data_IF_161880216861
#
_entry.id   IF_161880216861
#
_cell.length_a   1.000
_cell.length_b   1.000
_cell.length_c   1.000
_cell.angle_alpha   90.00
_cell.angle_beta   90.00
_cell.angle_gamma   90.00
#
_symmetry.space_group_name_H-M   'P 1'
#
loop_
_entity.id
_entity.type
_entity.pdbx_description
1 polymer ?
#
# COMPACT_ATOMS: atom_id res chain seq x y z
N UNK A 1 -0.92 27.54 -21.41
CA UNK A 1 -1.81 26.72 -20.29
C UNK A 1 -2.10 25.19 -21.52
N UNK A 2 -2.02 24.21 -21.40
CA UNK A 2 -2.47 23.16 -21.67
C UNK A 2 -4.05 23.34 -22.72
N UNK A 3 -3.68 22.92 -23.71
CA UNK A 3 -5.62 21.98 -24.13
C UNK A 3 -6.10 21.25 -23.32
N UNK A 4 -7.83 21.18 -23.00
CA UNK A 4 -8.18 20.10 -22.59
C UNK A 4 -8.19 19.40 -23.29
N UNK A 5 -8.46 19.07 -24.63
CA UNK A 5 -8.06 18.14 -25.52
C UNK A 5 -6.75 17.52 -25.21
N UNK A 6 -5.32 17.97 -25.07
CA UNK A 6 -4.41 17.63 -24.53
C UNK A 6 -4.26 16.40 -23.65
N UNK A 7 -5.41 17.29 -22.55
CA UNK A 7 -5.10 16.53 -21.00
C UNK A 7 -6.09 15.27 -21.44
N UNK A 8 -7.23 15.31 -22.01
CA UNK A 8 -8.13 14.09 -22.11
C UNK A 8 -7.58 12.76 -22.93
N UNK A 9 -6.38 12.81 -22.30
CA UNK A 9 -5.89 11.44 -23.03
C UNK A 9 -5.94 10.15 -22.12
N UNK A 10 -6.13 8.76 -23.13
CA UNK A 10 -6.00 7.98 -22.48
C UNK A 10 -5.55 7.52 -21.04
N UNK A 11 -4.47 7.77 -20.84
CA UNK A 11 -3.39 7.57 -19.63
C UNK A 11 -3.82 8.40 -18.62
N UNK A 12 -4.29 9.70 -18.78
CA UNK A 12 -4.68 10.55 -17.46
C UNK A 12 -5.99 9.96 -17.13
N UNK A 13 -6.83 9.59 -18.35
CA UNK A 13 -8.37 8.72 -17.95
C UNK A 13 -8.40 7.61 -17.33
N UNK A 14 -7.19 7.01 -17.48
CA UNK A 14 -7.15 6.14 -16.88
C UNK A 14 -6.39 6.30 -15.19
N UNK A 15 -5.57 7.32 -14.90
CA UNK A 15 -4.89 7.80 -14.10
C UNK A 15 -6.68 8.27 -12.84
N UNK A 16 -7.14 8.87 -13.85
CA UNK A 16 -8.76 9.47 -12.60
C UNK A 16 -9.65 8.48 -12.62
N UNK A 17 -9.66 7.57 -13.34
CA UNK A 17 -10.49 6.29 -13.38
C UNK A 17 -10.09 5.31 -11.42
N UNK A 18 -8.54 5.36 -11.68
CA UNK A 18 -7.80 5.03 -10.73
C UNK A 18 -7.91 6.03 -9.02
N UNK A 19 -8.64 6.70 -9.20
CA UNK A 19 -8.40 7.67 -8.29
C UNK A 19 -9.99 7.71 -7.68
N UNK A 20 -10.92 7.61 -8.50
CA UNK A 20 -12.41 7.07 -8.37
C UNK A 20 -12.54 6.09 -7.99
N UNK A 21 -11.63 4.53 -8.78
CA UNK A 21 -12.06 3.68 -7.55
C UNK A 21 -11.97 3.29 -6.20
N UNK A 22 -11.22 4.47 -5.30
CA UNK A 22 -10.93 4.22 -4.22
C UNK A 22 -11.91 4.34 -3.24
N UNK A 23 -13.17 5.25 -3.49
CA UNK A 23 -14.28 5.03 -3.07
C UNK A 23 -15.16 4.03 -2.79
N UNK A 24 -15.38 3.46 -4.28
CA UNK A 24 -16.27 2.19 -4.46
C UNK A 24 -15.45 0.80 -4.08
N UNK A 25 -13.95 1.01 -3.90
CA UNK A 25 -13.51 -0.33 -3.16
C UNK A 25 -13.36 -0.12 -1.37
N UNK A 26 -13.27 1.32 -0.97
CA UNK A 26 -13.63 1.34 0.14
C UNK A 26 -15.22 0.58 0.05
N UNK A 27 -16.38 1.37 -0.08
CA UNK A 27 -17.53 0.56 0.09
C UNK A 27 -17.60 -0.61 0.18
N UNK A 28 -16.82 -1.24 -0.80
CA UNK A 28 -17.01 -2.47 -1.24
C UNK A 28 -16.77 -3.52 0.17
N UNK A 29 -15.54 -2.87 0.57
CA UNK A 29 -14.64 -3.65 1.83
C UNK A 29 -15.85 -3.81 2.84
N UNK A 30 -16.39 -2.86 3.08
CA UNK A 30 -17.17 -3.10 4.43
C UNK A 30 -18.66 -3.66 4.47
N UNK A 31 -18.90 -4.48 2.88
CA UNK A 31 -19.74 -4.97 2.90
C UNK A 31 -19.67 -6.34 3.10
N UNK A 32 -20.60 -7.45 3.96
CA UNK A 32 -20.17 -8.48 4.39
C UNK A 32 -20.18 -9.73 3.24
N UNK A 33 -20.72 -9.40 1.72
CA UNK A 33 -21.04 -10.09 1.24
C UNK A 33 -20.36 -10.50 0.03
N UNK A 34 -19.95 -11.90 -0.31
CA UNK A 34 -18.89 -12.33 -0.96
C UNK A 34 -18.55 -11.79 -2.51
N UNK A 35 -19.46 -11.36 -3.16
CA UNK A 35 -19.39 -10.98 -4.33
C UNK A 35 -19.43 -9.60 -4.36
N UNK A 36 -19.23 -8.22 -3.27
CA UNK A 36 -18.67 -7.05 -2.76
C UNK A 36 -16.94 -7.18 -2.18
N UNK A 37 -16.58 -8.22 -2.00
CA UNK A 37 -15.09 -8.74 -1.15
C UNK A 37 -14.58 -9.51 -3.16
N UNK A 38 -14.78 -9.81 -3.66
CA UNK A 38 -14.28 -9.90 -5.08
C UNK A 38 -14.61 -8.70 -6.12
N UNK A 39 -15.32 -8.00 -5.96
CA UNK A 39 -15.42 -6.82 -6.54
C UNK A 39 -14.40 -5.92 -6.18
N UNK A 40 -14.05 -5.55 -4.62
CA UNK A 40 -13.02 -4.77 -4.47
C UNK A 40 -11.58 -5.67 -4.59
N UNK A 41 -11.81 -7.02 -4.89
CA UNK A 41 -9.69 -7.39 -5.38
C UNK A 41 -10.26 -7.15 -6.73
N UNK A 42 -10.84 -7.67 -7.27
CA UNK A 42 -10.88 -7.18 -8.95
C UNK A 42 -10.44 -5.71 -9.44
N UNK A 43 -11.54 -4.80 -8.68
CA UNK A 43 -11.39 -3.33 -8.75
C UNK A 43 -9.83 -2.95 -8.25
N UNK A 44 -9.19 -3.31 -7.39
CA UNK A 44 -7.69 -3.04 -6.96
C UNK A 44 -7.09 -3.93 -8.01
N UNK A 45 -7.40 -4.82 -8.36
CA UNK A 45 -6.60 -5.59 -9.19
C UNK A 45 -6.00 -5.20 -11.06
N UNK A 46 -6.99 -4.77 -11.42
CA UNK A 46 -7.49 -3.53 -12.29
C UNK A 46 -6.73 -2.32 -12.23
N UNK A 47 -6.62 -1.99 -11.14
CA UNK A 47 -6.37 -0.59 -10.87
C UNK A 47 -5.32 -0.05 -10.75
N UNK A 48 -4.10 -1.54 -9.89
CA UNK A 48 -3.28 -2.03 -10.22
C UNK A 48 -2.59 -2.08 -11.23
N UNK A 49 -2.76 -2.75 -12.23
CA UNK A 49 -2.71 -3.48 -13.16
C UNK A 49 -2.25 -1.68 -14.67
N UNK A 50 -3.78 -1.27 -14.33
CA UNK A 50 -3.63 -0.45 -15.36
C UNK A 50 -2.87 1.17 -15.07
N UNK A 51 -1.62 1.03 -13.66
CA UNK A 51 -0.77 1.88 -13.32
C UNK A 51 0.16 1.47 -14.15
N UNK A 52 0.56 0.45 -14.35
CA UNK A 52 1.70 -0.11 -15.50
C UNK A 52 1.08 -0.12 -17.03
N UNK A 53 0.87 0.07 -16.89
CA UNK A 53 0.02 0.23 -18.34
C UNK A 53 0.35 1.65 -19.24
N UNK A 54 -0.60 2.61 -18.47
CA UNK A 54 -0.73 3.60 -18.46
C UNK A 54 0.71 4.33 -18.92
N UNK A 55 1.68 4.21 -17.73
CA UNK A 55 3.14 5.07 -17.74
C UNK A 55 3.60 3.67 -19.20
N UNK A 56 3.53 2.94 -19.57
CA UNK A 56 4.11 2.56 -20.69
C UNK A 56 3.16 3.37 -22.17
N UNK A 57 1.63 2.95 -21.98
CA UNK A 57 1.47 3.77 -23.22
C UNK A 57 1.63 5.20 -23.30
N UNK A 58 1.47 6.24 -22.41
CA UNK A 58 2.35 7.11 -22.24
C UNK A 58 3.66 7.69 -22.84
N UNK A 59 4.29 6.68 -22.67
CA UNK A 59 5.99 6.45 -23.58
C UNK A 59 5.97 6.40 -24.63
N UNK A 60 4.70 5.11 -25.17
CA UNK A 60 4.78 4.34 -26.19
C UNK A 60 4.49 5.66 -27.35
N UNK A 61 3.15 6.70 -27.01
CA UNK A 61 2.36 6.85 -27.63
C UNK A 61 2.94 8.55 -27.59
N UNK A 62 4.11 8.44 -27.09
CA UNK A 62 4.40 9.86 -26.56
C UNK A 62 3.01 11.29 -25.93
N UNK A 63 2.19 10.88 -25.39
CA UNK A 63 1.35 11.40 -24.50
C UNK A 63 1.44 12.35 -23.47
N UNK A 64 2.84 12.26 -22.84
CA UNK A 64 3.27 13.09 -21.86
C UNK A 64 2.84 14.43 -21.64
N UNK A 65 1.64 14.50 -20.42
CA UNK A 65 1.12 15.81 -20.37
C UNK A 65 2.04 16.20 -18.67
N UNK A 66 2.16 17.43 -18.65
CA UNK A 66 2.03 18.22 -17.74
C UNK A 66 1.16 17.92 -16.26
N UNK A 67 0.08 17.71 -16.80
CA UNK A 67 -0.98 17.83 -15.73
C UNK A 67 -0.90 16.10 -15.61
N UNK A 68 -0.69 15.04 -16.50
CA UNK A 68 -0.37 13.35 -15.87
C UNK A 68 0.79 13.12 -15.15
N UNK A 69 2.36 13.98 -15.96
CA UNK A 69 3.00 14.24 -14.67
C UNK A 69 2.39 14.32 -13.26
N UNK A 70 2.25 15.42 -12.88
CA UNK A 70 1.54 15.60 -12.06
C UNK A 70 0.16 14.74 -10.78
N UNK A 71 -0.32 14.40 -11.46
CA UNK A 71 -1.63 13.16 -11.29
C UNK A 71 -1.09 12.25 -10.90
N UNK A 72 -0.15 11.33 -11.51
CA UNK A 72 0.08 10.10 -11.68
C UNK A 72 0.57 9.38 -10.33
N UNK A 73 1.58 10.16 -10.12
CA UNK A 73 2.66 10.01 -8.16
C UNK A 73 1.79 10.58 -7.28
N UNK A 74 0.25 11.24 -7.50
CA UNK A 74 -0.53 11.41 -6.56
C UNK A 74 -1.97 10.32 -6.63
N UNK A 75 -2.48 9.79 -7.69
CA UNK A 75 -2.97 8.55 -7.83
C UNK A 75 -2.33 7.51 -7.37
N UNK A 76 -1.42 6.92 -7.39
CA UNK A 76 -0.63 5.92 -7.10
C UNK A 76 -0.66 5.73 -5.55
N UNK A 77 -0.29 6.69 -5.02
CA UNK A 77 -0.58 6.88 -3.67
C UNK A 77 -1.53 6.97 -2.99
N UNK A 78 -2.38 7.07 -3.44
CA UNK A 78 -3.97 7.85 -3.31
C UNK A 78 -4.84 5.93 -2.87
N UNK A 79 -4.65 5.24 -3.83
CA UNK A 79 -5.30 4.09 -3.63
C UNK A 79 -4.56 3.31 -2.67
N UNK A 80 -3.02 3.03 -2.88
CA UNK A 80 -2.67 2.18 -2.10
C UNK A 80 -2.91 2.52 -0.71
N UNK A 81 -2.53 4.04 -0.13
CA UNK A 81 -2.62 4.63 1.01
C UNK A 81 -4.30 4.09 1.49
N UNK A 82 -5.20 4.56 0.68
CA UNK A 82 -6.75 4.26 1.01
C UNK A 82 -6.90 2.98 1.14
N UNK A 83 -6.69 2.08 0.49
CA UNK A 83 -6.43 0.38 0.77
C UNK A 83 -5.97 0.31 2.39
N UNK A 84 -4.77 0.72 2.46
CA UNK A 84 -4.17 0.40 4.02
C UNK A 84 -4.93 1.07 5.49
N UNK A 85 -5.39 2.18 5.11
CA UNK A 85 -6.13 2.71 5.46
C UNK A 85 -7.56 2.34 6.12
N UNK A 86 -8.35 1.76 4.94
CA UNK A 86 -9.75 1.04 5.37
C UNK A 86 -9.23 -0.28 6.23
N UNK A 87 -8.11 -1.46 5.64
CA UNK A 87 -8.00 -2.34 6.63
C UNK A 87 -7.57 -2.25 7.74
N UNK A 88 -7.46 -0.98 8.10
CA UNK A 88 -7.20 -0.88 9.96
C UNK A 88 -8.50 -0.69 10.63
N UNK A 89 -9.74 -0.54 9.87
CA UNK A 89 -10.88 -0.42 10.48
C UNK A 89 -11.54 -1.45 10.26
N UNK A 90 -11.27 -2.89 9.49
CA UNK A 90 -12.10 -3.93 9.06
C UNK A 90 -11.24 -5.48 9.49
N UNK A 91 -9.66 -5.55 10.11
CA UNK A 91 -8.97 -6.05 10.38
C UNK A 91 -8.16 -5.96 11.33
N UNK A 92 -8.53 -6.15 12.55
CA UNK A 92 -7.59 -6.06 13.43
C UNK A 92 -6.54 -6.51 14.04
N UNK A 93 -5.49 -7.64 13.05
CA UNK A 93 -4.59 -7.89 12.93
C UNK A 93 -3.39 -7.00 11.81
N UNK A 94 -4.14 -6.10 11.86
CA UNK A 94 -3.36 -4.85 10.84
C UNK A 94 -3.18 -3.47 11.47
N UNK A 95 -2.30 -3.44 12.12
CA UNK A 95 -1.50 -2.38 13.02
C UNK A 95 -1.24 -0.90 13.19
N UNK A 96 -1.66 0.00 13.07
CA UNK A 96 -1.61 1.64 13.03
C UNK A 96 -0.13 2.20 12.62
N UNK A 97 0.56 1.37 12.90
CA UNK A 97 2.04 1.93 13.47
C UNK A 97 2.54 1.52 12.26
N UNK A 98 2.13 0.08 11.05
CA UNK A 98 2.54 -0.04 10.25
C UNK A 98 2.31 0.37 8.84
N UNK A 99 1.06 0.84 9.11
CA UNK A 99 0.55 2.01 7.95
C UNK A 99 1.30 2.94 7.97
N UNK A 100 1.28 3.67 9.64
CA UNK A 100 2.10 5.25 9.77
C UNK A 100 3.19 4.87 8.88
N UNK A 101 3.71 4.13 9.70
CA UNK A 101 5.48 3.82 8.51
C UNK A 101 5.68 3.56 7.45
N UNK A 102 4.14 3.14 6.71
CA UNK A 102 4.27 3.07 4.93
C UNK A 102 3.73 4.01 4.90
N UNK A 103 2.78 4.56 4.71
CA UNK A 103 2.17 6.15 4.27
C UNK A 103 3.09 7.41 4.53
N UNK A 104 3.50 7.43 5.83
CA UNK A 104 4.67 8.34 6.42
C UNK A 104 6.02 8.38 5.34
N UNK A 105 6.70 6.92 5.14
CA UNK A 105 8.19 6.95 4.51
C UNK A 105 7.63 7.21 3.11
N UNK A 106 6.12 6.80 2.39
CA UNK A 106 5.94 7.14 1.12
C UNK A 106 5.79 8.77 1.01
N UNK A 107 5.27 9.58 2.09
CA UNK A 107 4.67 10.96 1.65
C UNK A 107 6.57 11.50 1.81
N UNK A 108 7.00 11.29 3.08
CA UNK A 108 8.62 11.71 2.90
C UNK A 108 9.35 11.44 1.63
N UNK A 109 9.20 10.39 1.13
CA UNK A 109 10.03 10.47 -0.21
C UNK A 109 9.55 11.34 -1.49
N UNK A 110 8.65 11.15 -1.28
CA UNK A 110 8.13 12.44 -2.66
C UNK A 110 8.06 13.31 -2.35
N UNK A 111 7.93 14.03 -0.82
CA UNK A 111 8.21 15.16 -0.54
C UNK A 111 9.84 15.46 -0.81
N UNK A 112 10.66 14.72 -0.77
CA UNK A 112 11.88 14.54 -0.95
C UNK A 112 12.33 15.12 -2.35
N UNK A 113 11.93 14.39 -2.85
CA UNK A 113 11.68 14.20 -4.41
C UNK A 113 11.19 15.70 -5.15
N UNK A 114 10.11 16.24 -4.46
CA UNK A 114 9.72 17.51 -5.06
C UNK A 114 10.96 18.63 -5.02
N UNK A 115 11.57 18.23 -3.53
CA UNK A 115 12.71 19.36 -3.16
C UNK A 115 14.03 19.33 -4.21
N UNK A 116 14.00 18.03 -4.50
CA UNK A 116 15.44 18.34 -5.35
C UNK A 116 15.16 18.46 -6.97
N UNK A 117 14.00 18.02 -6.98
CA UNK A 117 13.87 18.83 -8.47
C UNK A 117 13.17 19.98 -8.44
N UNK A 118 13.27 21.00 -7.88
CA UNK A 118 12.92 22.24 -7.18
C UNK A 118 14.46 22.68 -7.42
N UNK A 119 15.23 22.40 -6.44
CA UNK A 119 16.82 22.88 -6.31
C UNK A 119 17.63 22.31 -7.73
N UNK A 120 16.76 22.07 -9.15
CA UNK A 120 17.81 21.94 -10.01
C UNK A 120 18.77 20.73 -9.99
N UNK A 121 18.53 19.42 -9.24
CA UNK A 121 19.27 18.27 -9.08
C UNK A 121 18.53 17.12 -9.28
N UNK A 122 18.41 16.32 -9.70
CA UNK A 122 17.90 14.41 -9.90
C UNK A 122 18.49 13.54 -8.39
N UNK A 123 17.17 13.40 -7.87
CA UNK A 123 17.96 12.17 -7.08
C UNK A 123 18.41 10.99 -7.62
N UNK A 124 19.07 10.19 -7.03
CA UNK A 124 19.54 8.82 -7.85
C UNK A 124 18.37 8.10 -7.61
N UNK A 125 17.41 6.95 -8.67
CA UNK A 125 16.96 6.20 -8.13
C UNK A 125 17.20 4.83 -8.16
N UNK A 126 16.69 4.17 -7.36
CA UNK A 126 17.33 3.20 -6.80
C UNK A 126 16.18 1.98 -7.17
N UNK A 127 16.38 0.75 -7.06
CA UNK A 127 15.71 -0.48 -7.47
C UNK A 127 14.79 -1.15 -6.38
N UNK A 128 15.68 -0.16 -4.88
CA UNK A 128 14.71 -0.69 -3.93
C UNK A 128 13.00 -0.29 -3.62
N UNK A 129 13.07 0.79 -5.03
CA UNK A 129 11.52 1.97 -4.50
C UNK A 129 11.10 1.24 -5.13
N UNK A 130 11.13 0.02 -6.00
CA UNK A 130 10.21 -0.94 -7.55
C UNK A 130 9.78 -1.67 -6.10
N UNK A 131 10.63 -2.37 -5.56
CA UNK A 131 10.75 -3.93 -4.67
C UNK A 131 9.81 -3.62 -3.38
N UNK A 132 10.04 -2.47 -3.44
CA UNK A 132 8.94 -1.57 -2.36
C UNK A 132 7.45 -1.78 -2.59
N UNK A 133 7.26 -1.39 -3.74
CA UNK A 133 6.18 -1.03 -4.23
C UNK A 133 5.51 -2.45 -4.64
N UNK A 134 6.08 -3.30 -5.17
CA UNK A 134 5.53 -4.80 -5.00
C UNK A 134 5.39 -5.44 -4.14
N UNK A 135 5.91 -5.11 -2.75
CA UNK A 135 5.56 -5.86 -1.57
C UNK A 135 4.10 -4.80 -1.56
N UNK A 136 4.06 -3.29 -1.44
CA UNK A 136 3.08 -3.18 -0.65
C UNK A 136 1.21 -3.70 -1.69
N UNK A 137 1.55 -3.58 -3.10
CA UNK A 137 0.84 -4.26 -3.40
C UNK A 137 0.26 -5.75 -3.62
N UNK A 138 1.62 -6.46 -3.40
CA UNK A 138 1.51 -7.54 -3.02
C UNK A 138 0.50 -8.01 -1.58
N UNK A 139 0.87 -7.37 -0.57
CA UNK A 139 0.68 -7.29 0.46
C UNK A 139 -0.97 -7.32 0.53
N UNK A 140 -1.25 -6.36 -0.23
CA UNK A 140 -2.72 -5.99 -0.68
C UNK A 140 -3.73 -7.12 -0.98
N UNK A 141 -2.96 -7.40 -2.09
CA UNK A 141 -3.56 -8.64 -2.81
C UNK A 141 -3.84 -9.93 -1.92
N UNK A 142 -2.87 -10.04 -0.90
CA UNK A 142 -2.91 -11.05 -0.40
C UNK A 142 -4.13 -11.10 0.96
N UNK A 143 -4.35 -9.91 1.22
CA UNK A 143 -5.35 -9.26 1.96
C UNK A 143 -6.93 -9.91 1.55
N UNK A 144 -6.58 -9.04 0.34
CA UNK A 144 -8.20 -9.21 -0.35
C UNK A 144 -8.64 -10.75 -0.57
N UNK A 145 -7.40 -11.75 -1.10
CA UNK A 145 -7.95 -12.96 -1.16
C UNK A 145 -8.53 -13.53 0.59
N UNK A 146 -6.98 -13.71 1.54
CA UNK A 146 -7.73 -13.55 3.08
C UNK A 146 -9.14 -13.36 3.00
N UNK A 147 -9.81 -12.11 2.67
CA UNK A 147 -10.94 -12.04 2.94
C UNK A 147 -11.99 -12.28 2.04
N UNK A 148 -11.14 -13.11 1.09
CA UNK A 148 -12.49 -13.53 0.11
C UNK A 148 -12.79 -15.75 0.27
N UNK A 149 -11.73 -15.88 1.32
CA UNK A 149 -11.75 -17.09 1.37
C UNK A 149 -12.18 -17.35 3.07
N UNK A 150 -12.50 -16.34 3.60
CA UNK A 150 -12.66 -16.43 4.93
C UNK A 150 -14.55 -16.10 5.10
N UNK A 151 -15.22 -16.55 5.61
CA UNK A 151 -17.33 -15.94 5.22
C UNK A 151 -16.86 -15.12 6.60
N UNK A 152 -17.76 -14.27 6.98
CA UNK A 152 -18.40 -12.85 7.30
C UNK A 152 -18.03 -13.47 9.25
N UNK A 153 -18.50 -14.33 9.35
CA UNK A 153 -18.20 -14.86 10.73
C UNK A 153 -16.99 -15.60 11.19
N UNK A 154 -16.11 -15.89 10.46
CA UNK A 154 -14.86 -16.23 11.00
C UNK A 154 -13.64 -15.17 10.98
N UNK A 155 -14.00 -13.73 10.04
CA UNK A 155 -13.48 -12.62 10.34
C UNK A 155 -13.81 -12.13 11.32
N UNK A 156 -14.81 -12.07 11.84
CA UNK A 156 -15.69 -11.46 13.16
C UNK A 156 -14.65 -12.50 14.28
N UNK A 157 -14.34 -13.61 14.18
CA UNK A 157 -14.03 -14.15 15.74
C UNK A 157 -12.54 -14.25 15.66
N UNK A 158 -12.23 -13.47 14.05
CA UNK A 158 -10.34 -13.52 14.14
C UNK A 158 -10.16 -11.94 14.95
N UNK A 159 -11.47 -10.84 14.63
CA UNK A 159 -11.37 -9.73 15.02
C UNK A 159 -11.59 -9.43 16.53
N UNK A 160 -12.38 -10.92 16.66
CA UNK A 160 -12.58 -10.39 18.51
C UNK A 160 -11.75 -11.14 19.03
N UNK A 161 -10.71 -12.85 18.58
CA UNK A 161 -9.89 -12.86 19.10
C UNK A 161 -8.65 -11.86 19.39
N UNK A 162 -7.71 -11.16 18.36
CA UNK A 162 -7.34 -10.12 17.74
C UNK A 162 -7.53 -9.37 19.24
N UNK A 163 -9.17 -8.27 19.56
CA UNK A 163 -9.22 -7.88 20.47
C UNK A 163 -9.15 -8.01 21.83
N UNK A 164 -9.61 -9.47 22.09
CA UNK A 164 -9.55 -10.36 23.59
C UNK A 164 -8.42 -10.29 24.16
N UNK A 165 -7.11 -10.18 23.00
CA UNK A 165 -5.97 -10.93 23.29
C UNK A 165 -5.08 -9.64 23.57
N UNK A 166 -5.32 -8.65 22.77
CA UNK A 166 -5.02 -7.24 23.33
C UNK A 166 -5.54 -6.62 24.72
N UNK A 167 -6.87 -6.87 24.99
CA UNK A 167 -7.35 -6.94 26.44
C UNK A 167 -6.69 -7.23 26.96
N UNK A 168 -6.42 -8.40 27.18
CA UNK A 168 -5.43 -9.35 28.32
C UNK A 168 -3.81 -9.00 27.88
N UNK A 169 -3.60 -7.76 27.61
CA UNK A 169 -1.99 -7.92 27.38
C UNK A 169 -1.44 -8.01 26.39
N UNK A 170 -1.73 -8.94 25.31
CA UNK A 170 -0.88 -9.92 24.25
C UNK A 170 -0.49 -8.81 23.56
N UNK A 171 0.49 -8.58 22.76
CA UNK A 171 0.80 -7.84 21.26
C UNK A 171 0.16 -8.65 20.37
N UNK A 172 0.20 -7.93 19.39
CA UNK A 172 -0.60 -8.16 18.14
C UNK A 172 0.13 -9.35 17.57
N UNK A 173 1.22 -8.82 17.69
CA UNK A 173 2.52 -9.59 17.21
C UNK A 173 2.70 -11.19 17.98
N UNK A 174 2.58 -11.67 19.56
CA UNK A 174 2.18 -12.73 19.73
C UNK A 174 1.09 -13.31 19.80
N UNK A 175 0.08 -12.72 19.04
CA UNK A 175 -1.55 -13.16 19.39
C UNK A 175 -0.99 -13.66 17.26
N UNK A 176 -0.17 -13.26 16.38
CA UNK A 176 -0.31 -13.80 14.75
C UNK A 176 0.99 -14.87 15.20
N UNK A 177 1.97 -15.09 16.08
CA UNK A 177 2.88 -15.84 15.95
C UNK A 177 2.28 -17.24 16.94
N UNK A 178 1.00 -17.28 17.66
CA UNK A 178 0.61 -18.35 18.24
C UNK A 178 -0.48 -18.95 16.95
N UNK A 179 -1.21 -18.05 16.84
CA UNK A 179 -2.14 -18.49 14.96
C UNK A 179 -1.09 -19.50 14.48
N UNK A 180 0.02 -18.73 13.97
CA UNK A 180 1.04 -19.10 13.16
C UNK A 180 1.58 -20.75 13.18
N UNK A 181 1.70 -20.65 14.80
CA UNK A 181 2.07 -22.16 15.40
C UNK A 181 1.05 -23.13 15.48
N UNK A 182 -0.04 -22.51 15.80
CA UNK A 182 -1.52 -23.29 15.91
C UNK A 182 -1.43 -23.85 14.04
N UNK A 183 -1.30 -23.35 13.45
CA UNK A 183 -1.18 -23.89 11.92
C UNK A 183 -0.63 -24.53 11.53
N UNK A 184 0.76 -24.56 11.96
CA UNK A 184 1.92 -25.26 12.12
C UNK A 184 1.77 -26.48 12.41
N UNK A 185 1.04 -27.06 13.82
CA UNK A 185 0.77 -27.55 14.40
C UNK A 185 -0.37 -28.56 14.03
N UNK A 186 -1.70 -27.97 13.37
CA UNK A 186 -2.74 -28.54 12.47
C UNK A 186 -2.10 -29.38 11.00
N UNK A 187 -1.01 -28.80 10.54
CA UNK A 187 -0.59 -29.08 9.10
C UNK A 187 0.12 -30.69 9.65
N UNK A 188 0.61 -30.83 11.22
CA UNK A 188 1.43 -32.12 11.14
C UNK A 188 0.57 -32.89 11.87
N UNK A 189 -1.11 -32.58 12.23
CA UNK A 189 -1.27 -33.50 12.66
C UNK A 189 -1.42 -35.08 12.19
N UNK A 190 -1.59 -36.06 12.79
CA UNK A 190 -1.82 -37.43 11.88
C UNK A 190 -3.41 -37.60 11.08
N UNK A 191 -4.60 -36.78 11.55
CA UNK A 191 -5.68 -36.73 11.34
C UNK A 191 -5.69 -35.04 10.10
N UNK A 192 -6.18 -35.58 9.02
CA UNK A 192 -6.01 -34.72 7.95
C UNK A 192 -7.06 -33.47 8.44
N UNK A 193 -6.01 -32.21 8.52
CA UNK A 193 -7.25 -31.10 8.79
C UNK A 193 -8.17 -30.69 7.67
N UNK A 194 -9.04 -29.99 8.92
CA UNK A 194 -10.81 -29.43 7.98
C UNK A 194 -9.59 -28.11 7.06
N UNK A 195 -9.77 -28.15 5.94
CA UNK A 195 -9.64 -27.41 4.84
C UNK A 195 -10.32 -25.97 5.32
N UNK A 196 -11.32 -25.74 6.07
CA UNK A 196 -11.85 -24.69 6.30
C UNK A 196 -11.22 -24.45 8.11
N UNK A 197 -10.45 -24.88 8.29
CA UNK A 197 -10.07 -24.77 9.71
C UNK A 197 -8.32 -24.02 9.38
N UNK A 198 -7.88 -24.49 8.43
CA UNK A 198 -6.52 -24.27 7.76
C UNK A 198 -6.70 -22.89 7.33
N UNK A 199 -7.78 -22.61 6.62
CA UNK A 199 -7.78 -21.27 5.80
C UNK A 199 -7.81 -19.88 7.17
N UNK A 200 -8.64 -20.53 8.13
CA UNK A 200 -9.03 -19.40 9.08
C UNK A 200 -7.83 -19.15 10.01
N UNK A 201 -7.14 -20.01 10.30
CA UNK A 201 -5.74 -20.10 11.05
C UNK A 201 -4.15 -19.61 10.02
N UNK A 202 -4.74 -19.59 8.82
CA UNK A 202 -3.74 -19.19 7.94
C UNK A 202 -4.32 -17.49 7.79
N UNK A 203 -5.47 -16.79 7.70
CA UNK A 203 -6.21 -15.64 7.73
C UNK A 203 -5.81 -15.01 9.06
N UNK A 204 -5.86 -15.44 9.92
CA UNK A 204 -5.78 -15.11 11.39
C UNK A 204 -3.91 -14.32 11.60
N UNK A 205 -2.91 -15.29 10.52
CA UNK A 205 -1.51 -14.48 11.06
C UNK A 205 -0.95 -13.69 10.07
N UNK A 206 -1.44 -14.46 8.72
CA UNK A 206 -1.11 -13.78 6.97
C UNK A 206 -0.80 -12.65 6.79
N UNK A 207 -1.94 -11.77 6.87
CA UNK A 207 -2.17 -10.13 6.83
C UNK A 207 -0.85 -9.63 7.68
N UNK A 208 -0.80 -9.96 9.42
CA UNK A 208 -0.03 -9.40 10.40
C UNK A 208 1.17 -9.48 9.33
N UNK A 209 2.05 -10.81 8.98
CA UNK A 209 3.32 -11.00 8.77
C UNK A 209 3.41 -10.11 7.37
N UNK A 210 2.14 -10.25 6.58
CA UNK A 210 2.40 -9.75 5.15
C UNK A 210 2.55 -8.48 5.33
N UNK A 211 1.77 -7.74 6.29
CA UNK A 211 2.01 -6.22 6.54
C UNK A 211 3.35 -5.97 6.92
N UNK A 212 4.00 -6.64 7.74
CA UNK A 212 5.07 -6.54 9.02
C UNK A 212 6.37 -6.66 7.88
N UNK A 213 6.41 -7.83 6.94
CA UNK A 213 7.38 -7.76 5.95
C UNK A 213 7.86 -6.44 5.02
N UNK A 214 6.31 -6.02 4.68
CA UNK A 214 6.04 -5.14 3.87
C UNK A 214 6.52 -3.45 4.69
N UNK A 215 6.48 -3.54 5.60
CA UNK A 215 6.54 -1.96 6.14
C UNK A 215 8.37 -2.26 6.47
N UNK A 216 8.78 -3.49 7.16
CA UNK A 216 10.40 -3.74 7.26
C UNK A 216 10.76 -3.44 5.73
N UNK A 217 10.26 -3.66 4.93
CA UNK A 217 11.03 -3.33 3.43
C UNK A 217 11.15 -2.02 2.91
N UNK A 218 9.86 -1.45 3.24
CA UNK A 218 9.38 -0.29 3.24
C UNK A 218 10.75 1.49 3.92
N UNK A 219 10.63 0.74 5.70
CA UNK A 219 11.77 1.32 6.06
C UNK A 219 13.15 1.33 5.36
N UNK A 220 13.56 0.08 5.07
CA UNK A 220 15.04 0.34 4.74
C UNK A 220 14.87 0.60 3.23
N UNK A 221 13.97 0.30 2.66
CA UNK A 221 14.30 1.84 1.13
C UNK A 221 14.32 2.85 1.10
N UNK A 222 13.24 3.33 2.28
CA UNK A 222 13.14 4.85 2.96
C UNK A 222 14.59 5.50 3.37
N UNK A 223 15.14 4.82 4.47
CA UNK A 223 16.38 4.64 5.25
C UNK A 223 17.55 4.59 3.86
N UNK A 224 17.77 3.72 3.10
CA UNK A 224 18.91 4.02 2.14
C UNK A 224 18.73 4.95 1.12
N UNK A 225 17.31 5.18 0.66
CA UNK A 225 17.32 6.50 -0.41
C UNK A 225 17.86 7.79 0.49
N UNK A 226 17.23 8.05 1.61
CA UNK A 226 17.80 9.27 2.68
C UNK A 226 19.24 8.65 2.48
N UNK A 227 19.88 8.42 2.72
CA UNK A 227 21.45 7.91 3.00
C UNK A 227 21.90 8.03 1.56
N UNK A 228 21.54 7.63 0.25
CA UNK A 228 22.37 7.58 -0.41
C UNK A 228 22.01 9.01 -1.44
N UNK A 229 21.11 9.85 -0.92
CA UNK A 229 20.83 11.18 -1.08
C UNK A 229 21.22 12.44 -0.43
N UNK A 230 21.98 12.49 1.11
CA UNK A 230 21.82 12.68 2.28
C UNK A 230 22.62 14.40 1.76
N UNK A 231 23.26 14.40 0.64
CA UNK A 231 23.66 15.41 0.53
C UNK A 231 22.75 16.94 0.01
N UNK A 232 21.58 16.39 -0.21
CA UNK A 232 20.42 17.13 -0.30
C UNK A 232 19.89 17.87 0.24
N UNK A 233 19.73 16.92 1.67
CA UNK A 233 19.33 17.82 3.04
C UNK A 233 20.55 18.70 4.07
N UNK A 234 22.06 18.47 3.81
CA UNK A 234 22.43 19.42 3.91
C UNK A 234 21.81 20.97 3.98
N UNK A 235 22.07 21.59 5.07
CA UNK A 235 21.71 23.09 5.28
C UNK A 235 22.04 24.22 4.12
N UNK A 236 23.25 23.97 3.37
CA UNK A 236 23.59 24.71 3.01
C UNK A 236 22.66 24.67 1.58
N UNK A 237 21.78 23.45 1.13
CA UNK A 237 20.94 23.09 -0.11
C UNK A 237 19.70 23.41 0.38
N UNK A 238 19.38 23.26 1.48
CA UNK A 238 18.18 23.58 2.05
C UNK A 238 17.78 25.15 2.32
N UNK A 239 18.51 25.72 2.72
CA UNK A 239 18.78 27.47 2.71
C UNK A 239 18.45 27.96 1.38
N UNK A 240 19.69 27.35 0.23
CA UNK A 240 19.14 27.94 -0.95
C UNK A 240 17.69 27.86 -1.74
N UNK A 241 17.35 26.72 -1.63
CA UNK A 241 16.00 26.49 -1.94
C UNK A 241 14.73 27.02 -1.15
N UNK A 242 14.81 27.25 -0.02
CA UNK A 242 13.93 28.00 1.19
C UNK A 242 14.29 29.29 0.94
N UNK A 243 15.48 29.77 1.60
CA UNK A 243 15.44 31.53 1.90
C UNK A 243 16.00 32.21 0.62
N UNK A 244 16.47 31.93 0.06
CA UNK A 244 17.11 32.81 -0.73
C UNK A 244 16.59 32.83 -2.06
N UNK A 245 15.32 32.51 -2.10
CA UNK A 245 14.37 32.42 -3.00
C UNK A 245 13.40 32.99 -3.09
N UNK A 246 12.92 33.49 -1.19
CA UNK A 246 12.33 34.63 -1.37
C UNK A 246 12.75 36.58 -1.14
N UNK A 247 14.10 36.21 -1.38
CA UNK A 247 14.61 37.38 -1.58
C UNK A 247 14.55 37.91 -2.83
N UNK A 248 13.83 37.63 -4.32
CA UNK A 248 13.49 37.65 -5.71
C UNK A 248 12.48 37.73 -5.68
#
# INVERSE_FOLDING_TARGET
MEDWKTIANLPNFLTVLRVLALPFFVFSLFQKEIEFQVFAFVLFALASLTDLIDGYLARKWNQQTEFGKFLDPLADKFLVIGCFVAFLFIHEPIEVWMVILIVGRDMLITFLRYIAVRSGTSLHTTMMGKVKTAFQMGAILVILVVFMLVSGKRKNMINEMYALGKTAGLSTFEIARENAKSFYYTMQADVKPDTSELITLAAAFVPYYGMLLTTIITVISGLRYIFTNYSLLSYSNLKRIFYDRIKK
#
